data_IF_518939137134
#
_entry.id   IF_518939137134
#
_cell.length_a   1.000
_cell.length_b   1.000
_cell.length_c   1.000
_cell.angle_alpha   90.00
_cell.angle_beta   90.00
_cell.angle_gamma   90.00
#
_symmetry.space_group_name_H-M   'P 1'
#
loop_
_entity.id
_entity.type
_entity.pdbx_description
1 polymer ?
#
# COMPACT_ATOMS: atom_id res chain seq x y z
N UNK A 1 -0.16 14.94 -16.34
CA UNK A 1 -1.30 16.33 -16.27
C UNK A 1 0.15 17.45 -16.37
N UNK A 2 -0.12 18.83 -16.66
CA UNK A 2 0.58 19.73 -16.74
C UNK A 2 0.26 20.38 -15.13
N UNK A 3 1.45 21.58 -14.68
CA UNK A 3 1.44 22.01 -13.33
C UNK A 3 0.13 23.29 -13.53
N UNK A 4 -0.43 23.60 -15.08
CA UNK A 4 -1.15 24.19 -15.16
C UNK A 4 -2.45 23.60 -14.65
N UNK A 5 -2.91 22.48 -15.34
CA UNK A 5 -4.21 21.50 -15.38
C UNK A 5 -4.35 20.96 -14.17
N UNK A 6 -3.32 21.03 -13.00
CA UNK A 6 -3.28 20.76 -11.84
C UNK A 6 -3.94 21.73 -11.26
N UNK A 7 -3.93 22.85 -11.27
CA UNK A 7 -4.18 24.19 -10.68
C UNK A 7 -5.48 24.77 -11.00
N UNK A 8 -5.69 24.17 -12.10
CA UNK A 8 -7.05 24.51 -12.97
C UNK A 8 -7.93 23.44 -12.15
N UNK A 9 -7.84 22.10 -12.13
CA UNK A 9 -8.50 21.26 -11.08
C UNK A 9 -8.40 21.62 -9.68
N UNK A 10 -7.42 22.10 -8.77
CA UNK A 10 -7.50 22.37 -7.56
C UNK A 10 -8.72 23.71 -7.40
N UNK A 11 -8.60 24.71 -8.58
CA UNK A 11 -9.65 25.79 -8.35
C UNK A 11 -11.02 25.00 -8.71
N UNK A 12 -11.48 24.23 -9.44
CA UNK A 12 -12.22 23.74 -9.79
C UNK A 12 -13.03 22.97 -8.37
N UNK A 13 -11.91 22.16 -7.87
CA UNK A 13 -12.40 21.61 -6.51
C UNK A 13 -12.56 22.58 -5.63
N UNK A 14 -11.99 24.11 -5.62
CA UNK A 14 -11.86 25.16 -4.61
C UNK A 14 -12.12 26.27 -4.86
N UNK A 15 -13.79 26.38 -5.54
CA UNK A 15 -13.70 27.76 -6.03
C UNK A 15 -13.50 28.91 -5.45
N UNK A 16 -13.50 29.10 -4.06
CA UNK A 16 -12.80 30.17 -3.43
C UNK A 16 -11.37 30.43 -3.82
N UNK A 17 -10.48 29.45 -4.15
CA UNK A 17 -8.99 29.87 -4.14
C UNK A 17 -8.72 30.28 -5.54
N UNK A 18 -7.33 30.44 -5.90
CA UNK A 18 -7.14 30.43 -7.51
C UNK A 18 -5.60 30.23 -7.50
N UNK A 19 -5.60 29.99 -9.11
CA UNK A 19 -4.72 29.06 -9.44
C UNK A 19 -3.15 29.51 -8.87
N UNK A 20 -3.01 30.90 -8.77
CA UNK A 20 -1.33 31.70 -8.31
C UNK A 20 -1.36 31.06 -6.68
N UNK A 21 -2.13 31.03 -5.87
CA UNK A 21 -2.03 30.64 -4.40
C UNK A 21 -1.49 29.29 -4.15
N UNK A 22 -1.95 28.39 -4.81
CA UNK A 22 -1.31 26.79 -4.89
C UNK A 22 0.04 27.05 -5.45
N UNK A 23 1.10 26.47 -4.36
CA UNK A 23 2.45 26.23 -4.46
C UNK A 23 2.57 24.65 -4.92
N UNK A 24 3.22 24.13 -5.92
CA UNK A 24 3.80 23.02 -6.27
C UNK A 24 4.95 22.48 -5.11
N UNK A 25 4.78 21.68 -4.21
CA UNK A 25 6.09 21.09 -3.43
C UNK A 25 6.84 20.27 -3.84
N UNK A 26 6.13 19.02 -4.28
CA UNK A 26 6.88 17.91 -4.72
C UNK A 26 6.05 17.34 -6.34
N UNK A 27 6.89 16.24 -6.87
CA UNK A 27 6.21 15.36 -7.33
C UNK A 27 6.95 14.10 -7.53
N UNK A 28 6.60 12.93 -7.27
CA UNK A 28 6.72 11.93 -7.53
C UNK A 28 5.59 10.86 -7.82
N UNK A 29 6.10 9.00 -7.53
CA UNK A 29 4.74 8.62 -7.82
C UNK A 29 4.77 7.29 -6.90
N UNK A 30 3.60 7.34 -6.81
CA UNK A 30 2.83 6.40 -5.87
C UNK A 30 3.09 5.14 -5.87
N UNK A 31 2.25 4.49 -5.26
CA UNK A 31 2.62 2.46 -5.17
C UNK A 31 2.29 1.69 -6.26
N UNK A 32 1.27 2.46 -7.29
CA UNK A 32 0.51 2.38 -8.09
C UNK A 32 1.47 2.67 -9.30
N UNK A 33 2.83 3.40 -9.01
CA UNK A 33 3.35 4.55 -10.68
C UNK A 33 3.10 4.93 -10.98
N UNK A 34 1.07 5.98 -10.22
CA UNK A 34 0.59 7.04 -10.76
C UNK A 34 1.93 8.27 -10.42
N UNK A 35 1.72 9.12 -11.15
CA UNK A 35 2.18 10.41 -11.08
C UNK A 35 1.69 11.39 -9.91
N UNK A 36 1.72 11.53 -9.04
CA UNK A 36 1.46 12.43 -7.62
C UNK A 36 2.23 13.88 -7.65
N UNK A 37 1.18 15.35 -7.63
CA UNK A 37 1.54 16.05 -6.77
C UNK A 37 0.94 16.72 -5.77
N UNK A 38 2.05 17.28 -4.94
CA UNK A 38 2.03 17.80 -3.73
C UNK A 38 1.69 19.21 -4.01
N UNK A 39 0.65 19.74 -3.44
CA UNK A 39 0.75 21.26 -3.11
C UNK A 39 0.51 21.73 -1.98
N UNK A 40 0.54 22.89 -1.70
CA UNK A 40 -0.04 23.56 -0.46
C UNK A 40 -0.42 24.71 -0.79
N UNK A 41 -1.70 25.25 -0.06
CA UNK A 41 -2.12 26.54 0.14
C UNK A 41 -2.56 26.85 1.47
N UNK A 42 -2.70 28.23 1.65
CA UNK A 42 -2.59 29.16 2.54
C UNK A 42 -3.71 28.49 3.22
N UNK A 43 -4.88 28.32 3.10
CA UNK A 43 -6.38 28.06 3.87
C UNK A 43 -6.78 27.04 3.50
N UNK A 44 -6.40 26.04 2.18
CA UNK A 44 -6.61 24.86 2.55
C UNK A 44 -5.76 23.72 3.01
N UNK A 45 -4.95 23.94 2.84
CA UNK A 45 -3.41 23.17 3.71
C UNK A 45 -2.83 22.32 2.60
N UNK A 46 -2.41 21.54 3.01
CA UNK A 46 -1.75 19.91 1.61
C UNK A 46 -2.99 19.32 1.00
N UNK A 47 -2.55 19.57 -0.15
CA UNK A 47 -3.60 18.37 -1.02
C UNK A 47 -2.43 17.67 -2.02
N UNK A 48 -2.87 16.33 -2.37
CA UNK A 48 -2.18 15.88 -3.45
C UNK A 48 -2.93 15.69 -4.74
N UNK A 49 -2.54 15.92 -5.77
CA UNK A 49 -2.92 15.56 -7.25
C UNK A 49 -2.65 14.35 -7.96
N UNK A 50 -3.43 13.19 -8.06
CA UNK A 50 -3.20 12.38 -8.88
C UNK A 50 -3.37 12.65 -10.17
N UNK A 51 -2.14 12.34 -10.87
CA UNK A 51 -2.26 13.02 -12.74
C UNK A 51 -3.17 12.24 -13.65
N UNK A 52 -2.97 10.89 -13.05
CA UNK A 52 -3.40 9.91 -13.70
C UNK A 52 -4.97 10.17 -13.95
N UNK A 53 -5.14 9.64 -12.74
CA UNK A 53 -7.07 9.61 -12.63
C UNK A 53 -7.75 11.16 -12.65
N UNK A 54 -6.67 12.14 -12.62
CA UNK A 54 -7.30 13.59 -12.30
C UNK A 54 -8.10 13.88 -10.42
N UNK A 55 -7.92 13.14 -9.87
CA UNK A 55 -7.90 13.04 -8.55
C UNK A 55 -7.38 13.70 -7.72
N UNK A 56 -7.90 14.73 -6.93
CA UNK A 56 -7.76 15.71 -5.65
C UNK A 56 -7.75 14.34 -4.07
N UNK A 57 -6.73 14.64 -3.71
CA UNK A 57 -6.87 13.78 -2.65
C UNK A 57 -6.27 14.64 -1.41
N UNK A 58 -6.72 14.62 -0.20
CA UNK A 58 -6.43 15.09 1.04
C UNK A 58 -6.19 14.76 2.06
N UNK A 59 -6.13 13.16 2.15
CA UNK A 59 -6.24 12.28 2.93
C UNK A 59 -4.17 11.87 2.48
N UNK A 60 -2.62 12.49 3.58
CA UNK A 60 -1.91 11.93 3.25
C UNK A 60 -1.52 10.69 3.56
N UNK A 61 -2.51 9.67 4.75
CA UNK A 61 -2.59 8.58 4.72
C UNK A 61 -3.11 7.23 3.46
N UNK A 62 -3.24 8.13 3.24
CA UNK A 62 -4.22 7.67 1.45
C UNK A 62 -3.23 6.65 0.65
N UNK A 63 -3.17 5.32 0.62
CA UNK A 63 -2.35 4.64 0.15
C UNK A 63 -1.82 5.04 -1.18
N UNK A 64 -2.90 5.67 -2.16
CA UNK A 64 -3.00 6.01 -3.34
C UNK A 64 -1.72 7.72 -3.67
N UNK A 65 -1.59 8.17 -2.88
CA UNK A 65 -0.48 9.37 -2.75
C UNK A 65 0.76 9.17 -2.04
N UNK A 66 0.63 8.33 -0.70
CA UNK A 66 2.38 7.87 -0.30
C UNK A 66 3.59 7.45 -1.70
N UNK A 67 4.77 7.98 -1.08
CA UNK A 67 5.40 7.19 -1.87
C UNK A 67 5.94 5.90 -1.22
N UNK A 68 6.50 4.73 -2.17
CA UNK A 68 6.68 3.25 -1.80
C UNK A 68 7.79 3.41 -0.39
N UNK A 69 9.12 4.43 -0.11
CA UNK A 69 9.88 4.29 0.41
C UNK A 69 9.36 4.98 1.76
N UNK A 70 7.78 5.44 1.91
CA UNK A 70 7.35 6.44 3.17
C UNK A 70 6.94 5.46 3.99
N UNK A 71 6.66 4.38 3.86
CA UNK A 71 5.84 3.11 4.70
C UNK A 71 7.07 2.32 5.27
N UNK A 72 5.92 2.09 6.03
CA UNK A 72 7.16 0.78 7.44
C UNK A 72 6.10 -0.49 7.35
N UNK A 73 6.98 -1.39 7.61
CA UNK A 73 6.15 -2.41 8.12
C UNK A 73 4.83 -2.74 9.22
N UNK A 74 5.16 -2.00 10.07
CA UNK A 74 3.80 -1.29 10.80
C UNK A 74 2.52 -0.82 10.26
N UNK A 75 2.80 -0.13 8.98
CA UNK A 75 1.34 0.14 7.84
C UNK A 75 0.99 -1.23 7.32
N UNK A 76 1.11 -2.38 7.91
CA UNK A 76 1.02 -3.96 6.85
C UNK A 76 0.39 -4.59 8.41
N UNK A 77 -1.05 -5.01 7.26
CA UNK A 77 -1.56 -6.41 8.39
C UNK A 77 -1.00 -7.45 7.22
N UNK A 78 -0.99 -8.71 8.38
CA UNK A 78 -0.58 -10.11 7.26
C UNK A 78 -1.22 -11.41 7.90
N UNK A 79 -1.55 -12.07 7.06
CA UNK A 79 -1.31 -13.48 7.47
C UNK A 79 -0.77 -14.23 7.11
N UNK A 80 -0.55 -15.55 7.43
CA UNK A 80 0.36 -16.82 7.04
C UNK A 80 -0.87 -17.82 6.59
N UNK A 81 -0.79 -18.43 5.84
CA UNK A 81 -1.56 -19.35 5.59
C UNK A 81 -0.62 -20.56 4.72
N UNK A 82 -1.09 -22.21 4.78
CA UNK A 82 -0.15 -23.23 4.05
C UNK A 82 -0.27 -22.97 2.64
N UNK A 83 0.58 -23.20 1.80
CA UNK A 83 0.83 -23.28 0.37
C UNK A 83 0.03 -24.14 0.40
N UNK A 84 -1.05 -24.07 -0.48
CA UNK A 84 -1.97 -25.28 -1.00
C UNK A 84 -1.80 -26.09 -2.37
N UNK A 85 -0.74 -25.41 -3.47
CA UNK A 85 -0.76 -25.79 -4.60
C UNK A 85 -0.10 -26.59 -5.39
N UNK A 86 -0.25 -27.73 -5.46
CA UNK A 86 0.28 -28.98 -5.90
C UNK A 86 0.86 -28.91 -7.19
N UNK A 87 1.09 -27.91 -7.77
CA UNK A 87 1.97 -27.51 -9.06
C UNK A 87 3.45 -26.72 -8.58
N UNK A 88 3.36 -26.23 -7.61
CA UNK A 88 5.15 -25.60 -7.70
C UNK A 88 5.27 -26.32 -6.09
N UNK A 89 6.41 -26.79 -6.54
CA UNK A 89 7.21 -27.84 -5.17
C UNK A 89 8.26 -27.04 -4.75
N UNK A 90 7.97 -25.63 -4.21
CA UNK A 90 8.88 -25.22 -3.37
C UNK A 90 8.67 -24.06 -2.99
N UNK A 91 7.47 -23.55 -2.33
CA UNK A 91 7.02 -22.87 -1.32
C UNK A 91 6.53 -23.62 0.09
N UNK A 92 6.56 -22.97 1.20
CA UNK A 92 6.26 -23.47 2.22
C UNK A 92 5.23 -23.01 2.62
N UNK A 93 4.55 -21.69 2.49
CA UNK A 93 3.54 -20.98 2.66
C UNK A 93 3.44 -20.01 2.19
N UNK A 94 2.46 -19.55 1.76
CA UNK A 94 1.65 -17.92 1.31
C UNK A 94 1.75 -16.89 2.95
N UNK A 95 1.95 -15.92 2.17
CA UNK A 95 1.56 -14.62 3.24
C UNK A 95 0.68 -13.73 2.10
N UNK A 96 -0.44 -13.44 3.24
CA UNK A 96 -1.81 -12.30 2.49
C UNK A 96 -1.01 -11.57 3.30
N UNK A 97 -1.38 -9.81 2.61
CA UNK A 97 -0.85 -8.28 2.87
C UNK A 97 -1.95 -7.77 2.83
N UNK A 98 -2.22 -6.55 3.61
CA UNK A 98 -2.88 -5.66 3.23
C UNK A 98 -2.64 -3.88 4.04
N UNK A 99 -2.86 -3.12 3.64
CA UNK A 99 -2.39 -1.75 3.96
C UNK A 99 -3.42 -1.81 4.78
N UNK A 100 -3.11 -1.92 6.45
CA UNK A 100 -4.04 -1.40 7.46
C UNK A 100 -4.89 -0.44 7.23
N UNK A 101 -4.79 0.93 7.16
CA UNK A 101 -6.19 2.01 7.00
C UNK A 101 -6.61 1.53 6.30
N UNK A 102 -6.42 1.19 4.90
CA UNK A 102 -7.11 1.12 3.79
C UNK A 102 -8.10 -0.10 4.22
N UNK A 103 -7.31 -1.36 4.97
CA UNK A 103 -8.37 -2.44 5.13
C UNK A 103 -9.70 -1.93 6.88
N UNK A 104 -8.86 -1.30 7.76
CA UNK A 104 -9.83 -0.49 8.69
C UNK A 104 -10.82 0.04 8.13
N UNK A 105 -10.86 0.97 7.23
CA UNK A 105 -11.97 1.84 6.84
C UNK A 105 -12.80 1.26 5.19
N UNK A 106 -12.31 0.29 4.67
CA UNK A 106 -13.03 -0.46 3.69
C UNK A 106 -13.79 -1.91 3.76
N UNK A 107 -12.83 -2.80 5.00
CA UNK A 107 -13.48 -4.26 5.45
C UNK A 107 -12.89 -4.86 4.15
N UNK A 108 -12.17 -4.59 3.47
CA UNK A 108 -12.29 -5.55 2.62
C UNK A 108 -10.19 -5.36 1.93
N UNK A 109 -9.58 -6.34 1.46
CA UNK A 109 -8.18 -6.32 0.59
C UNK A 109 -8.11 -5.48 -1.00
N UNK A 110 -7.33 -4.14 -1.07
CA UNK A 110 -7.05 -4.04 -2.66
C UNK A 110 -5.98 -4.93 -3.32
N UNK A 111 -6.33 -4.59 -4.76
CA UNK A 111 -5.98 -5.36 -5.29
C UNK A 111 -4.69 -4.94 -6.10
N UNK A 112 -3.59 -4.74 -5.27
CA UNK A 112 -2.38 -3.93 -5.41
C UNK A 112 -1.10 -4.55 -5.30
N UNK A 113 -0.13 -4.25 -6.20
CA UNK A 113 1.49 -5.14 -6.07
C UNK A 113 1.76 -4.68 -4.89
N UNK A 114 2.66 -5.06 -4.01
CA UNK A 114 3.43 -4.76 -2.68
C UNK A 114 4.79 -4.96 -2.65
N UNK A 115 5.13 -5.41 -3.24
CA UNK A 115 6.26 -5.84 -3.43
C UNK A 115 7.72 -4.70 -3.76
N UNK A 116 7.33 -3.91 -4.61
CA UNK A 116 8.42 -2.86 -4.44
C UNK A 116 8.02 -1.77 -2.69
N UNK A 117 6.95 -1.71 -2.63
CA UNK A 117 6.56 -1.31 -1.44
C UNK A 117 7.34 -2.17 -0.26
N UNK A 118 6.87 -3.38 0.23
CA UNK A 118 7.22 -4.30 1.30
C UNK A 118 8.70 -4.78 1.50
N UNK A 119 9.46 -5.06 0.26
CA UNK A 119 10.75 -5.47 0.11
C UNK A 119 11.71 -5.03 0.81
N UNK A 120 11.92 -3.79 1.51
CA UNK A 120 12.99 -2.99 2.46
C UNK A 120 12.42 -3.84 4.11
N UNK A 121 11.31 -4.22 4.12
CA UNK A 121 11.11 -4.71 5.39
C UNK A 121 10.99 -6.00 5.37
N UNK A 122 11.43 -6.67 4.33
CA UNK A 122 11.01 -8.42 4.25
C UNK A 122 11.94 -8.69 5.46
N UNK A 123 11.37 -9.77 6.71
CA UNK A 123 12.33 -10.53 7.28
C UNK A 123 13.60 -11.11 6.87
N UNK A 124 14.54 -10.71 7.16
CA UNK A 124 15.67 -11.06 6.92
C UNK A 124 16.62 -13.05 7.34
N UNK A 125 16.77 -13.32 5.90
CA UNK A 125 16.90 -14.56 5.52
C UNK A 125 15.42 -15.44 5.22
N UNK A 126 14.73 -14.41 4.81
CA UNK A 126 13.11 -14.94 4.44
C UNK A 126 13.43 -15.06 2.81
N UNK A 127 13.58 -15.78 2.02
CA UNK A 127 13.00 -15.51 0.00
C UNK A 127 11.38 -15.45 0.19
N UNK A 128 10.95 -13.96 -0.33
CA UNK A 128 9.54 -13.58 0.03
C UNK A 128 9.85 -13.44 -1.70
N UNK A 129 8.73 -13.91 -2.38
CA UNK A 129 8.30 -13.27 -3.96
C UNK A 129 6.86 -13.08 -3.98
N UNK A 130 6.52 -11.64 -4.33
CA UNK A 130 5.68 -12.04 -4.91
C UNK A 130 4.60 -13.03 -5.72
N UNK A 131 3.24 -13.50 -5.58
CA UNK A 131 2.58 -14.36 -6.76
C UNK A 131 1.78 -13.89 -7.15
N UNK A 132 1.15 -13.02 -6.54
CA UNK A 132 -0.20 -12.19 -6.89
C UNK A 132 -0.45 -11.19 -6.10
N UNK A 133 -1.05 -10.26 -6.71
CA UNK A 133 -1.59 -8.91 -6.02
C UNK A 133 -1.86 -8.95 -4.52
N UNK A 134 -0.59 -8.62 -3.83
CA UNK A 134 -0.51 -8.50 -1.91
C UNK A 134 -0.62 -10.15 -1.49
N UNK A 135 -0.05 -11.10 -2.61
CA UNK A 135 0.32 -12.47 -2.04
C UNK A 135 1.44 -12.71 -1.88
N UNK A 136 2.27 -13.23 -1.13
CA UNK A 136 3.68 -13.80 -0.85
C UNK A 136 4.14 -14.50 -0.51
N UNK A 137 4.77 -15.87 -1.73
CA UNK A 137 4.85 -16.89 -1.37
C UNK A 137 6.36 -16.95 -0.43
N UNK A 138 6.27 -18.00 0.22
CA UNK A 138 7.63 -17.64 0.74
C UNK A 138 8.32 -19.33 0.67
N UNK A 139 9.69 -19.25 -0.25
CA UNK A 139 10.33 -20.59 -0.17
C UNK A 139 11.67 -21.11 0.34
N UNK A 140 11.20 -20.85 1.79
CA UNK A 140 12.12 -21.51 2.93
C UNK A 140 11.30 -22.59 3.87
N UNK A 141 12.10 -23.59 4.08
CA UNK A 141 11.94 -24.93 4.84
C UNK A 141 11.69 -24.73 6.23
N UNK A 142 10.64 -23.70 6.72
CA UNK A 142 9.82 -22.96 8.01
C UNK A 142 8.49 -23.57 8.35
N UNK A 143 8.40 -23.44 9.84
CA UNK A 143 6.89 -23.42 9.94
C UNK A 143 6.05 -22.72 10.15
N UNK A 144 4.77 -22.30 9.50
CA UNK A 144 3.62 -21.46 9.74
C UNK A 144 4.14 -19.91 11.12
N UNK A 145 4.58 -21.07 12.29
CA UNK A 145 4.71 -20.39 13.49
C UNK A 145 5.97 -19.48 13.34
N UNK A 146 6.83 -20.20 12.43
CA UNK A 146 8.15 -19.22 12.59
C UNK A 146 8.07 -18.36 11.42
N UNK A 147 7.05 -18.19 10.38
CA UNK A 147 7.54 -17.23 9.48
C UNK A 147 6.42 -16.47 10.30
N UNK A 148 5.65 -16.39 10.35
CA UNK A 148 4.82 -15.76 11.54
C UNK A 148 5.56 -14.72 12.24
N UNK A 149 6.45 -15.31 13.20
CA UNK A 149 7.58 -14.76 14.34
C UNK A 149 8.24 -14.15 13.76
N UNK A 150 8.73 -13.93 12.44
CA UNK A 150 9.63 -13.34 11.62
C UNK A 150 8.53 -12.46 10.96
N UNK A 151 7.92 -12.11 10.52
CA UNK A 151 7.15 -10.93 10.45
C UNK A 151 6.46 -10.07 11.38
N UNK A 152 6.62 -10.76 12.69
CA UNK A 152 6.15 -10.02 13.93
C UNK A 152 7.19 -9.32 14.64
N UNK A 153 8.08 -9.62 14.08
CA UNK A 153 9.97 -9.38 14.48
C UNK A 153 10.30 -8.45 13.35
N UNK A 154 9.80 -8.59 11.97
CA UNK A 154 10.16 -7.13 11.28
C UNK A 154 9.37 -6.23 11.42
N UNK A 155 8.31 -6.02 12.15
CA UNK A 155 7.41 -5.28 12.60
C UNK A 155 5.78 -5.10 11.86
N UNK A 156 5.56 -5.92 11.30
CA UNK A 156 4.10 -5.92 10.33
C UNK A 156 3.21 -5.84 11.77
N UNK A 157 1.73 -6.54 11.46
CA UNK A 157 0.81 -6.38 12.89
C UNK A 157 0.00 -7.55 11.92
N UNK A 158 -0.76 -8.14 13.03
CA UNK A 158 -1.91 -9.05 12.87
C UNK A 158 -2.94 -8.34 12.94
N UNK A 159 -4.10 -8.92 12.45
CA UNK A 159 -5.46 -8.38 12.73
C UNK A 159 -6.69 -9.70 12.73
N UNK A 160 -7.23 -10.12 13.99
CA UNK A 160 -8.61 -11.06 13.49
C UNK A 160 -9.22 -11.30 12.52
N UNK A 161 -9.78 -9.87 12.40
CA UNK A 161 -10.78 -9.33 11.13
C UNK A 161 -10.24 -9.41 9.77
N UNK A 162 -8.72 -9.46 9.60
CA UNK A 162 -8.03 -10.03 8.54
C UNK A 162 -8.08 -11.64 8.01
N UNK A 163 -7.02 -11.97 9.33
CA UNK A 163 -7.20 -13.30 9.31
C UNK A 163 -8.48 -14.41 9.45
N UNK A 164 -9.82 -14.01 9.51
CA UNK A 164 -11.08 -14.27 9.49
C UNK A 164 -11.36 -13.95 8.25
N UNK A 165 -11.32 -12.66 7.47
CA UNK A 165 -11.17 -12.73 5.66
C UNK A 165 -10.30 -13.64 5.11
N UNK A 166 -9.43 -14.00 5.28
CA UNK A 166 -8.51 -14.65 4.56
C UNK A 166 -8.64 -16.49 4.53
N UNK A 167 -9.31 -16.72 5.85
CA UNK A 167 -9.80 -18.20 6.04
C UNK A 167 -11.29 -18.10 5.24
N UNK A 168 -12.33 -17.21 5.22
CA UNK A 168 -13.21 -17.54 4.60
C UNK A 168 -13.31 -17.30 2.79
N UNK A 169 -12.36 -17.16 2.58
CA UNK A 169 -11.68 -16.90 0.96
C UNK A 169 -11.44 -18.15 0.20
N UNK A 170 -10.64 -19.24 1.62
CA UNK A 170 -10.07 -20.76 1.42
C UNK A 170 -11.34 -21.77 1.22
N UNK A 171 -12.54 -21.19 2.05
CA UNK A 171 -13.23 -22.28 2.49
C UNK A 171 -14.81 -22.27 1.23
#
# INVERSE_FOLDING_TARGET
>A
MSTADCKALLVARYPATQAKEWKREAKFNNVMECEIRRFAHPTVGTVWVNEDYEEVITNERDFYVRQPKTFAASDFYFSVQPYDDEGMAAASAMVNMVYKDYFDEHGYMDSVHLEHTVKAFYPKGLRCREDMEAVFAIEEDLTLDAIRESFLQAGFLTSPAFEALIQESMA
#
